data_IF_944691426414
#
_entry.id   IF_944691426414
#
_cell.length_a   1.000
_cell.length_b   1.000
_cell.length_c   1.000
_cell.angle_alpha   90.00
_cell.angle_beta   90.00
_cell.angle_gamma   90.00
#
_symmetry.space_group_name_H-M   'P 1'
#
loop_
_entity.id
_entity.type
_entity.pdbx_description
1 polymer ?
#
# COMPACT_ATOMS: atom_id res chain seq x y z
N UNK A 1 11.25 23.52 8.46
CA UNK A 1 9.35 23.42 8.36
C UNK A 1 9.35 22.65 7.70
N UNK A 2 8.23 21.38 7.80
CA UNK A 2 7.97 20.41 6.50
C UNK A 2 6.66 21.42 5.83
N UNK A 3 6.56 21.55 4.38
CA UNK A 3 5.33 22.00 3.72
C UNK A 3 4.35 21.63 3.84
N UNK A 4 3.29 22.45 3.85
CA UNK A 4 1.92 20.79 3.82
C UNK A 4 1.91 20.39 2.14
N UNK A 5 2.11 20.97 1.37
CA UNK A 5 2.68 20.29 0.06
C UNK A 5 2.84 18.58 0.57
N UNK A 6 4.57 18.53 1.21
CA UNK A 6 5.33 17.43 1.24
C UNK A 6 4.25 16.96 2.69
N UNK A 7 3.85 17.06 3.73
CA UNK A 7 2.88 16.56 4.30
C UNK A 7 1.23 15.82 3.44
N UNK A 8 0.89 16.75 2.63
CA UNK A 8 -0.04 16.19 1.92
C UNK A 8 0.33 14.64 0.96
N UNK A 9 1.62 15.18 -0.18
CA UNK A 9 2.53 14.29 -0.54
C UNK A 9 3.10 12.60 0.37
N UNK A 10 3.25 12.66 1.72
CA UNK A 10 3.63 11.40 2.28
C UNK A 10 2.36 10.72 2.94
N UNK A 11 1.29 11.40 3.33
CA UNK A 11 -0.15 11.01 3.49
C UNK A 11 -0.64 10.14 1.68
N UNK A 12 -0.34 10.69 0.81
CA UNK A 12 -1.30 9.95 -0.44
C UNK A 12 -0.22 8.85 -1.11
N UNK A 13 1.56 9.38 -0.71
CA UNK A 13 2.18 8.01 -1.15
C UNK A 13 2.12 6.71 -0.25
N UNK A 14 1.81 6.99 0.94
CA UNK A 14 0.86 6.10 1.70
C UNK A 14 -0.44 5.45 1.57
N UNK A 15 -1.13 6.13 1.55
CA UNK A 15 -2.61 5.25 0.67
C UNK A 15 -2.79 5.05 -0.23
N UNK A 16 -1.44 5.54 -1.47
CA UNK A 16 -1.50 5.08 -2.92
C UNK A 16 -0.68 3.56 -2.61
N UNK A 17 0.04 3.72 -2.07
CA UNK A 17 0.60 2.35 -1.76
C UNK A 17 0.68 0.97 -1.20
N UNK A 18 -1.14 1.55 -0.20
CA UNK A 18 -1.52 0.79 0.55
C UNK A 18 -2.75 -0.07 0.40
N UNK A 19 -3.67 1.27 -0.25
CA UNK A 19 -5.35 0.86 -0.71
C UNK A 19 -4.95 -0.33 -1.24
N UNK A 20 -4.81 -0.46 -2.68
CA UNK A 20 -4.41 -1.37 -3.97
C UNK A 20 -4.38 -1.90 -3.44
N UNK A 21 -2.98 -2.80 -2.29
CA UNK A 21 -2.90 -4.49 -1.71
C UNK A 21 -4.31 -4.10 -1.07
N UNK A 22 -5.09 -3.20 0.17
CA UNK A 22 -5.71 -3.56 0.99
C UNK A 22 -6.96 -3.87 0.15
N UNK A 23 -7.34 -3.28 -1.46
CA UNK A 23 -8.51 -4.31 -1.99
C UNK A 23 -8.23 -5.26 -2.24
N UNK A 24 -6.95 -5.40 -3.18
CA UNK A 24 -6.90 -6.95 -3.58
C UNK A 24 -6.87 -8.10 -2.42
N UNK A 25 -6.83 -7.69 -1.44
CA UNK A 25 -6.28 -8.77 -0.24
C UNK A 25 -7.93 -9.57 -0.07
N UNK A 26 -8.95 -8.24 -0.14
CA UNK A 26 -9.94 -8.69 0.32
C UNK A 26 -11.31 -9.13 -1.34
N UNK A 27 -10.78 -8.72 -2.06
CA UNK A 27 -11.45 -8.95 -3.23
C UNK A 27 -11.79 -10.19 -3.89
N UNK A 28 -10.96 -11.31 -4.01
CA UNK A 28 -10.69 -12.98 -3.79
C UNK A 28 -12.05 -13.64 -3.01
N UNK A 29 -12.47 -12.96 -2.05
CA UNK A 29 -13.11 -13.79 -0.76
C UNK A 29 -14.59 -13.55 -1.33
N UNK A 30 -15.65 -14.83 -0.93
CA UNK A 30 -16.85 -14.61 -1.21
C UNK A 30 -17.72 -13.75 0.06
N UNK A 31 -18.90 -13.46 0.34
CA UNK A 31 -19.18 -13.27 1.18
C UNK A 31 -19.57 -13.63 2.31
N UNK A 32 -19.70 -15.50 2.47
CA UNK A 32 -19.99 -16.20 3.21
C UNK A 32 -18.43 -16.69 3.52
N UNK A 33 -17.37 -16.33 2.86
CA UNK A 33 -15.61 -16.85 3.83
C UNK A 33 -15.50 -15.97 4.53
N UNK A 34 -16.10 -14.46 4.82
CA UNK A 34 -15.59 -13.71 5.42
C UNK A 34 -16.55 -13.36 6.87
N UNK A 35 -16.11 -13.02 7.84
CA UNK A 35 -16.33 -13.16 9.08
C UNK A 35 -17.23 -11.74 9.14
N UNK A 36 -16.85 -10.60 8.85
CA UNK A 36 -17.62 -9.43 8.78
C UNK A 36 -18.66 -9.31 7.40
N UNK A 37 -19.79 -8.46 7.40
CA UNK A 37 -20.24 -7.95 6.04
C UNK A 37 -19.37 -7.06 5.22
N UNK A 38 -19.24 -7.28 4.08
CA UNK A 38 -18.12 -6.89 3.55
C UNK A 38 -18.41 -4.93 3.56
N UNK A 39 -19.74 -4.75 3.84
CA UNK A 39 -19.61 -3.03 4.32
C UNK A 39 -18.91 -2.65 5.43
N UNK A 40 -18.87 -3.63 6.67
CA UNK A 40 -18.57 -3.51 8.07
C UNK A 40 -16.63 -3.28 7.09
N UNK A 41 -16.69 -4.43 6.75
CA UNK A 41 -14.98 -4.78 6.65
C UNK A 41 -14.34 -3.70 5.77
N UNK A 42 -15.14 -2.87 4.27
CA UNK A 42 -14.45 -2.00 4.14
C UNK A 42 -14.77 -0.34 4.65
N UNK A 43 -15.59 -0.56 5.90
CA UNK A 43 -15.49 0.87 6.71
C UNK A 43 -14.14 0.62 7.44
N UNK A 44 -13.87 -0.31 7.95
CA UNK A 44 -12.80 -0.79 8.82
C UNK A 44 -11.49 -0.33 7.94
N UNK A 45 -11.62 -1.22 6.66
CA UNK A 45 -10.05 -1.20 6.18
C UNK A 45 -9.63 0.76 5.66
N UNK A 46 -11.16 1.21 5.24
CA UNK A 46 -10.73 2.29 4.94
C UNK A 46 -10.27 3.60 6.38
N UNK A 47 -10.55 3.22 7.43
CA UNK A 47 -10.45 3.91 8.50
C UNK A 47 -9.29 3.22 9.33
N UNK A 48 -8.68 2.13 8.65
CA UNK A 48 -7.66 1.95 8.92
C UNK A 48 -6.21 2.80 7.76
N UNK A 49 -7.04 2.79 6.41
CA UNK A 49 -5.76 3.39 5.73
C UNK A 49 -5.45 5.02 6.21
N UNK A 50 -6.81 5.86 6.39
CA UNK A 50 -6.71 6.85 6.93
C UNK A 50 -5.93 7.67 8.25
N UNK A 51 -6.23 6.59 9.24
CA UNK A 51 -5.38 6.43 10.10
C UNK A 51 -4.18 6.62 10.41
N UNK A 52 -3.48 5.56 8.96
CA UNK A 52 -2.42 4.74 8.70
C UNK A 52 -1.72 6.30 8.14
N UNK A 53 -2.55 6.19 6.92
CA UNK A 53 -1.94 8.01 6.00
C UNK A 53 -1.76 8.98 7.00
N UNK A 54 -2.04 9.17 7.81
CA UNK A 54 -2.42 10.48 8.94
C UNK A 54 -1.35 10.46 9.68
N UNK A 55 -0.90 9.01 10.54
CA UNK A 55 -0.10 8.83 11.10
C UNK A 55 1.42 8.75 10.51
N UNK A 56 1.23 8.42 9.14
CA UNK A 56 2.49 8.73 8.72
C UNK A 56 3.02 10.09 8.26
N UNK A 57 1.74 10.97 8.05
CA UNK A 57 2.05 12.50 7.92
C UNK A 57 3.00 13.32 9.08
N UNK A 58 2.15 12.48 10.14
CA UNK A 58 2.26 13.29 11.33
C UNK A 58 3.82 12.98 12.00
N UNK A 59 4.01 11.23 11.71
CA UNK A 59 5.49 10.88 11.81
C UNK A 59 6.49 11.40 11.01
N UNK A 60 6.28 11.90 9.79
CA UNK A 60 7.20 12.31 9.22
C UNK A 60 7.53 13.97 9.53
N UNK A 61 6.49 14.71 9.68
CA UNK A 61 6.51 15.96 10.27
C UNK A 61 7.26 15.98 11.65
N UNK A 62 7.30 14.98 12.84
CA UNK A 62 7.90 14.61 13.71
C UNK A 62 9.23 14.86 13.66
N UNK A 63 9.69 13.82 13.01
CA UNK A 63 10.64 13.50 13.05
C UNK A 63 11.81 13.83 11.76
N UNK A 64 11.22 15.37 11.10
CA UNK A 64 11.84 15.78 10.08
C UNK A 64 12.40 16.78 10.34
N UNK A 65 12.92 16.83 11.89
CA UNK A 65 13.68 18.34 12.45
C UNK A 65 14.79 18.15 12.30
N UNK A 66 15.86 17.75 11.02
CA UNK A 66 17.36 18.37 10.93
C UNK A 66 17.88 16.79 10.39
N UNK A 67 17.77 15.53 10.45
CA UNK A 67 18.38 14.71 9.65
C UNK A 67 17.09 13.93 8.58
N UNK A 68 17.98 14.15 7.65
CA UNK A 68 17.11 13.46 6.44
C UNK A 68 17.06 11.84 6.77
N UNK A 69 18.18 11.39 7.00
CA UNK A 69 18.56 9.52 7.02
C UNK A 69 17.48 9.24 8.38
N UNK A 70 17.38 10.01 9.58
CA UNK A 70 16.51 9.79 10.69
C UNK A 70 15.13 9.42 10.53
N UNK A 71 14.46 10.43 9.40
CA UNK A 71 13.29 10.10 9.19
C UNK A 71 13.04 8.75 8.47
N UNK A 72 13.98 8.46 7.89
CA UNK A 72 13.84 7.26 6.42
C UNK A 72 13.73 6.05 7.55
N UNK A 73 14.39 5.71 8.52
CA UNK A 73 13.95 4.77 9.30
C UNK A 73 12.74 4.55 10.31
N UNK A 74 12.26 5.51 10.55
CA UNK A 74 11.20 5.48 11.79
C UNK A 74 9.82 5.62 10.64
N UNK A 75 9.82 6.11 9.19
CA UNK A 75 8.68 5.56 8.36
C UNK A 75 8.68 4.10 8.08
N UNK A 76 9.38 3.42 7.74
CA UNK A 76 9.95 2.14 7.40
C UNK A 76 9.05 1.11 8.53
N UNK A 77 9.55 1.98 9.96
CA UNK A 77 9.21 1.00 11.29
C UNK A 77 7.60 1.50 11.45
N UNK A 78 7.16 2.38 11.23
CA UNK A 78 5.76 2.68 11.07
C UNK A 78 4.82 1.99 10.23
N UNK A 79 5.53 1.63 9.06
CA UNK A 79 5.52 0.80 7.57
C UNK A 79 4.68 -0.21 7.94
N UNK A 80 5.83 -1.14 8.87
CA UNK A 80 6.08 -1.75 9.37
C UNK A 80 4.62 -2.58 10.28
N UNK A 81 4.55 -1.95 10.99
CA UNK A 81 3.68 -2.04 12.24
C UNK A 81 2.26 -2.08 11.70
N UNK A 82 2.24 -1.37 10.64
CA UNK A 82 1.15 -0.69 10.04
C UNK A 82 0.40 -2.39 8.93
N UNK A 83 1.43 -2.43 8.65
CA UNK A 83 1.59 -4.08 7.58
C UNK A 83 1.23 -5.26 8.42
N UNK A 84 1.78 -5.18 9.75
CA UNK A 84 1.49 -6.27 10.50
C UNK A 84 0.11 -6.32 11.41
N UNK A 85 -0.67 -4.99 11.12
CA UNK A 85 -1.99 -4.79 11.86
C UNK A 85 -3.01 -5.36 10.81
N UNK A 86 -2.18 -4.63 9.97
CA UNK A 86 -3.15 -5.22 8.66
C UNK A 86 -3.44 -6.87 8.01
N UNK A 87 -2.30 -7.67 7.92
CA UNK A 87 -1.78 -8.76 8.54
C UNK A 87 -2.81 -10.01 9.47
N UNK A 88 -2.91 -9.16 10.51
CA UNK A 88 -3.72 -9.63 12.06
C UNK A 88 -5.01 -9.47 11.25
N UNK A 89 -5.66 -8.27 10.70
CA UNK A 89 -6.90 -7.93 10.19
C UNK A 89 -7.19 -9.01 9.47
N UNK A 90 -6.25 -8.97 8.21
CA UNK A 90 -6.75 -10.20 7.19
C UNK A 90 -7.10 -11.44 7.46
N UNK A 91 -6.32 -11.94 8.64
CA UNK A 91 -6.43 -13.52 9.01
C UNK A 91 -7.47 -13.76 10.12
N UNK A 92 -7.58 -12.63 10.35
CA UNK A 92 -8.89 -12.79 11.65
C UNK A 92 -10.25 -12.15 10.84
N UNK A 93 -10.12 -11.78 9.53
CA UNK A 93 -11.59 -11.46 8.88
C UNK A 93 -11.57 -12.62 8.02
N UNK A 94 -10.89 -13.65 7.70
CA UNK A 94 -11.58 -14.50 6.57
C UNK A 94 -11.47 -16.07 7.77
N UNK A 95 -12.60 -16.69 6.72
CA UNK A 95 -12.70 -17.98 7.39
C UNK A 95 -12.23 -18.72 7.07
N UNK A 96 -11.67 -19.12 5.58
CA UNK A 96 -11.27 -20.21 4.83
C UNK A 96 -9.75 -20.71 5.62
N UNK A 97 -9.78 -22.18 4.98
CA UNK A 97 -8.50 -22.61 5.15
C UNK A 97 -7.43 -21.61 4.90
N UNK A 98 -6.11 -22.23 5.75
CA UNK A 98 -5.04 -21.49 5.83
C UNK A 98 -4.22 -21.36 4.49
N UNK A 99 -4.00 -22.26 3.67
CA UNK A 99 -3.63 -22.32 2.04
C UNK A 99 -4.66 -21.61 1.43
N UNK A 100 -6.14 -21.08 1.87
CA UNK A 100 -6.78 -20.49 0.62
C UNK A 100 -6.47 -18.68 0.95
N UNK A 101 -5.91 -18.64 2.05
CA UNK A 101 -5.36 -17.43 2.80
C UNK A 101 -3.95 -17.07 2.25
N UNK A 102 -2.97 -17.89 2.25
CA UNK A 102 -1.69 -17.81 1.84
C UNK A 102 -1.70 -17.62 0.20
N UNK A 103 -2.44 -18.27 -0.78
CA UNK A 103 -1.90 -17.72 -1.91
C UNK A 103 -2.34 -16.57 -2.49
N UNK A 104 -3.76 -15.99 -2.29
CA UNK A 104 -3.82 -14.81 -2.55
C UNK A 104 -2.57 -13.44 -2.07
N UNK A 105 -2.10 -13.76 -0.89
CA UNK A 105 -0.99 -13.15 0.19
C UNK A 105 0.18 -12.86 -0.81
N UNK A 106 0.83 -14.66 -1.23
CA UNK A 106 1.76 -14.81 -2.08
C UNK A 106 2.10 -13.41 -3.36
N UNK A 107 1.02 -14.14 -3.74
CA UNK A 107 0.77 -13.04 -5.10
C UNK A 107 0.66 -11.63 -5.00
N UNK A 108 0.18 -11.08 -3.84
CA UNK A 108 -0.32 -9.55 -3.36
C UNK A 108 1.12 -9.20 -2.90
N UNK A 109 2.34 -9.74 -2.71
CA UNK A 109 3.42 -9.23 -1.87
C UNK A 109 4.28 -9.45 -2.78
N UNK A 110 3.92 -10.33 -4.06
CA UNK A 110 4.92 -10.52 -5.06
C UNK A 110 4.35 -9.01 -6.21
N UNK A 111 3.27 -8.56 -6.32
CA UNK A 111 2.71 -7.20 -6.86
C UNK A 111 2.93 -6.36 -6.21
N UNK A 112 3.13 -6.36 -4.62
CA UNK A 112 3.83 -4.89 -3.69
C UNK A 112 5.42 -5.12 -4.15
N UNK A 113 6.20 -6.10 -4.64
CA UNK A 113 7.67 -5.65 -4.52
C UNK A 113 7.56 -5.56 -6.10
N UNK A 114 6.84 -5.67 -7.15
CA UNK A 114 6.71 -5.21 -8.34
C UNK A 114 6.72 -4.00 -8.75
N UNK A 115 5.64 -3.35 -7.81
CA UNK A 115 5.23 -1.94 -7.55
C UNK A 115 6.87 -1.02 -7.34
N UNK A 116 6.83 -1.34 -5.90
CA UNK A 116 8.08 -0.93 -5.46
C UNK A 116 9.13 -1.16 -6.47
N UNK A 117 9.51 -1.89 -7.08
CA UNK A 117 11.21 -2.07 -7.83
C UNK A 117 10.78 -1.10 -9.21
N UNK A 118 9.57 -1.09 -9.99
CA UNK A 118 9.07 -0.86 -10.84
C UNK A 118 9.02 0.99 -10.45
N UNK A 119 8.84 1.49 -9.45
CA UNK A 119 9.01 2.60 -9.02
C UNK A 119 10.00 3.11 -8.36
N UNK A 120 10.98 2.55 -8.07
CA UNK A 120 12.59 2.95 -7.61
C UNK A 120 13.19 2.94 -9.14
N UNK A 121 12.96 2.06 -10.29
CA UNK A 121 13.84 2.21 -11.39
C UNK A 121 13.17 3.59 -12.18
N UNK A 122 11.81 4.16 -12.14
CA UNK A 122 11.48 5.12 -12.56
C UNK A 122 11.85 6.43 -11.93
N UNK A 123 11.85 6.33 -10.38
CA UNK A 123 12.81 7.72 -9.69
C UNK A 123 13.88 7.74 -10.46
N UNK A 124 15.12 6.82 -10.23
CA UNK A 124 16.22 6.46 -10.28
C UNK A 124 16.51 7.57 -12.31
N UNK A 125 15.53 6.52 -13.06
CA UNK A 125 15.45 7.59 -14.76
C UNK A 125 15.47 8.94 -14.07
N UNK A 126 14.23 9.28 -13.55
CA UNK A 126 13.92 10.62 -13.25
C UNK A 126 15.08 11.54 -12.67
N UNK A 127 15.74 10.82 -11.72
CA UNK A 127 16.96 11.52 -11.31
C UNK A 127 17.93 11.96 -12.44
N UNK A 128 18.50 11.16 -13.18
CA UNK A 128 19.36 11.08 -14.04
C UNK A 128 18.73 11.90 -14.74
N UNK A 129 17.58 11.83 -15.76
CA UNK A 129 17.04 12.83 -17.04
C UNK A 129 16.64 13.85 -17.09
N UNK A 130 16.32 14.63 -15.20
CA UNK A 130 15.56 15.55 -15.16
C UNK A 130 16.24 16.54 -13.90
N UNK A 131 17.77 15.77 -12.91
CA UNK A 131 17.64 16.32 -12.10
C UNK A 131 17.17 16.48 -10.64
N UNK A 132 15.91 15.33 -10.86
CA UNK A 132 15.17 15.25 -9.55
C UNK A 132 15.88 14.98 -8.32
N UNK A 133 16.09 15.47 -7.30
CA UNK A 133 17.08 15.33 -5.99
C UNK A 133 16.67 13.96 -5.95
N UNK A 134 17.72 12.97 -5.50
CA UNK A 134 17.27 11.86 -5.12
C UNK A 134 17.37 11.70 -3.39
N UNK A 135 15.92 11.86 -2.90
CA UNK A 135 15.53 12.17 -1.68
C UNK A 135 14.96 10.57 -1.25
N UNK A 136 16.34 9.99 -0.38
CA UNK A 136 15.89 9.24 0.16
C UNK A 136 14.22 9.28 1.30
N UNK A 137 13.88 7.93 0.32
CA UNK A 137 12.46 7.63 0.56
C UNK A 137 10.95 8.72 1.48
N UNK A 138 11.20 9.94 1.02
CA UNK A 138 10.91 10.87 1.49
C UNK A 138 9.50 10.67 0.01
N UNK A 139 8.18 10.27 0.25
CA UNK A 139 6.84 10.89 -1.22
C UNK A 139 7.16 12.15 -1.97
N UNK A 140 8.07 12.08 -2.37
CA UNK A 140 8.59 13.34 -3.21
C UNK A 140 7.07 13.76 -4.15
N UNK A 141 6.33 14.36 -4.61
CA UNK A 141 5.49 14.60 -5.16
C UNK A 141 5.42 14.21 -6.93
N UNK A 142 6.42 13.84 -7.13
CA UNK A 142 7.27 12.82 -8.88
C UNK A 142 7.18 11.34 -8.44
N UNK A 143 7.20 11.40 -6.87
CA UNK A 143 7.21 9.22 -6.47
C UNK A 143 6.00 9.36 -6.56
N UNK A 144 5.36 9.99 -6.29
CA UNK A 144 3.63 10.05 -5.68
C UNK A 144 2.40 10.03 -7.36
N UNK A 145 2.98 10.71 -8.13
CA UNK A 145 2.07 10.76 -9.37
C UNK A 145 3.12 9.79 -10.43
N UNK A 146 4.24 9.31 -10.17
CA UNK A 146 4.35 8.11 -11.01
C UNK A 146 4.06 6.77 -10.39
N UNK A 147 3.45 6.66 -8.95
CA UNK A 147 2.87 5.73 -8.20
C UNK A 147 1.36 5.56 -8.46
N UNK A 148 0.73 6.67 -8.70
CA UNK A 148 -0.61 6.82 -8.99
C UNK A 148 -0.63 5.96 -10.74
N UNK A 149 0.07 6.56 -11.49
CA UNK A 149 0.13 5.90 -12.88
C UNK A 149 0.44 5.05 -12.90
N UNK A 150 1.33 3.99 -12.12
CA UNK A 150 1.45 2.95 -12.33
C UNK A 150 0.32 2.08 -11.94
N UNK A 151 0.07 2.38 -10.36
CA UNK A 151 -1.35 1.70 -9.90
C UNK A 151 -2.57 1.60 -11.35
N UNK A 152 -2.99 2.72 -11.29
CA UNK A 152 -4.17 2.93 -12.62
C UNK A 152 -3.71 2.19 -14.04
N UNK A 153 -2.82 1.65 -13.99
CA UNK A 153 -2.51 0.80 -15.20
C UNK A 153 -2.27 -0.44 -14.42
N UNK A 154 -1.85 -0.81 -13.77
CA UNK A 154 -1.64 -1.89 -13.04
C UNK A 154 -2.66 -3.02 -12.10
N UNK A 155 -3.65 -1.91 -11.39
CA UNK A 155 -4.61 -2.45 -10.54
C UNK A 155 -6.16 -3.09 -11.34
N UNK A 156 -6.33 -2.81 -12.43
CA UNK A 156 -7.37 -3.08 -13.15
C UNK A 156 -6.77 -4.59 -13.77
N UNK A 157 -5.91 -4.57 -13.83
CA UNK A 157 -5.23 -5.57 -14.81
C UNK A 157 -5.76 -7.11 -13.39
N UNK A 158 -4.35 -6.52 -12.32
CA UNK A 158 -4.54 -7.30 -11.34
C UNK A 158 -6.05 -7.67 -10.69
N UNK A 159 -6.59 -6.99 -10.25
CA UNK A 159 -7.92 -7.03 -10.28
C UNK A 159 -9.40 -8.01 -11.03
N UNK A 160 -8.87 -8.07 -12.61
CA UNK A 160 -9.41 -9.31 -13.55
C UNK A 160 -8.55 -10.45 -13.45
N UNK A 161 -7.04 -10.79 -12.98
CA UNK A 161 -6.34 -11.89 -13.04
C UNK A 161 -6.27 -12.67 -11.61
N UNK A 162 -7.05 -11.15 -10.45
CA UNK A 162 -7.42 -12.31 -8.96
C UNK A 162 -8.67 -12.72 -9.29
N UNK A 163 -9.65 -12.36 -10.02
CA UNK A 163 -11.06 -12.97 -10.65
C UNK A 163 -11.26 -14.19 -11.33
N UNK A 164 -10.29 -14.12 -11.86
CA UNK A 164 -9.87 -15.81 -12.96
C UNK A 164 -9.32 -16.73 -12.28
N UNK A 165 -8.22 -16.22 -11.43
CA UNK A 165 -7.50 -17.54 -10.62
C UNK A 165 -8.33 -17.89 -9.66
N UNK A 166 -9.20 -17.18 -8.99
CA UNK A 166 -10.35 -17.45 -7.92
C UNK A 166 -11.09 -17.85 -7.69
N UNK A 167 -11.75 -17.77 -8.93
CA UNK A 167 -13.51 -17.89 -9.44
C UNK A 167 -13.31 -19.53 -9.16
N UNK A 168 -14.43 -20.18 -8.29
CA UNK A 168 -14.24 -21.86 -8.13
C UNK A 168 -14.32 -22.68 -9.43
N UNK A 169 -14.07 -23.42 -10.11
CA UNK A 169 -14.62 -23.95 -11.16
C UNK A 169 -16.24 -24.53 -10.69
N UNK A 170 -16.99 -23.87 -10.86
CA UNK A 170 -18.25 -24.20 -10.75
C UNK A 170 -18.29 -25.23 -11.55
N UNK A 171 -18.94 -26.48 -11.09
CA UNK A 171 -19.35 -27.75 -11.72
C UNK A 171 -20.16 -27.84 -13.02
#
# INVERSE_FOLDING_TARGET
MMTPLLFLAEMAGFALQTAPIAVLCFLPFAQNELRLSRKVLWTIVAVLEAVGALGMGCFTAAFNKGDPNASSNVGNYFMFLFLLLFFCLYFWAIRTKLAAKVLPLILLIQYAAFLFLLNTILLQASHVHFGVPYLNMSYHPVTVLTSFALTAITFPLMVLFSKRCCSPCSP
#
